data_IF_374099734460
#
_entry.id   IF_374099734460
#
_cell.length_a   1.000
_cell.length_b   1.000
_cell.length_c   1.000
_cell.angle_alpha   90.00
_cell.angle_beta   90.00
_cell.angle_gamma   90.00
#
_symmetry.space_group_name_H-M   'P 1'
#
loop_
_entity.id
_entity.type
_entity.pdbx_description
1 polymer ?
#
# COMPACT_ATOMS: atom_id res chain seq x y z
N UNK A 1 34.20 -29.64 6.63
CA UNK A 1 33.21 -28.99 7.21
C UNK A 1 31.19 -27.79 6.61
N UNK A 2 30.87 -28.81 7.01
CA UNK A 2 29.38 -28.44 6.18
C UNK A 2 28.89 -27.29 7.23
N UNK A 3 28.78 -25.94 6.69
CA UNK A 3 27.68 -24.81 7.01
C UNK A 3 26.48 -25.45 6.86
N UNK A 4 25.61 -26.18 7.61
CA UNK A 4 24.15 -26.21 8.29
C UNK A 4 23.53 -24.96 8.62
N UNK A 5 23.72 -24.21 7.81
CA UNK A 5 22.79 -23.00 7.98
C UNK A 5 21.48 -23.74 8.17
N UNK A 6 20.81 -24.22 9.53
CA UNK A 6 19.57 -24.08 9.72
C UNK A 6 18.41 -22.78 9.44
N UNK A 7 17.66 -23.23 8.58
CA UNK A 7 16.61 -22.07 7.89
C UNK A 7 15.71 -22.60 8.36
N UNK A 8 15.51 -21.46 9.40
CA UNK A 8 14.57 -21.83 10.48
C UNK A 8 12.94 -22.25 9.87
N UNK A 9 12.40 -23.19 10.50
CA UNK A 9 10.69 -23.54 10.33
C UNK A 9 10.17 -22.63 10.78
N UNK A 10 8.92 -22.01 9.24
CA UNK A 10 7.95 -20.59 9.11
C UNK A 10 7.72 -20.51 10.21
N UNK A 11 6.96 -21.63 11.00
CA UNK A 11 6.36 -22.24 12.52
C UNK A 11 7.47 -20.98 13.69
N UNK A 12 8.25 -20.64 13.65
CA UNK A 12 9.16 -19.92 14.37
C UNK A 12 8.92 -18.55 14.34
N UNK A 13 9.04 -18.74 12.84
CA UNK A 13 9.00 -16.91 12.91
C UNK A 13 7.68 -15.65 12.75
N UNK A 14 6.38 -16.58 12.04
CA UNK A 14 5.37 -16.06 11.73
C UNK A 14 3.88 -16.20 12.87
N UNK A 15 3.49 -15.38 13.50
CA UNK A 15 2.28 -16.00 14.56
C UNK A 15 1.01 -16.10 13.61
N UNK A 16 0.62 -17.35 14.17
CA UNK A 16 -0.68 -17.93 13.46
C UNK A 16 -0.18 -18.80 11.93
N UNK A 17 1.23 -19.05 12.32
CA UNK A 17 1.57 -19.78 11.08
C UNK A 17 1.00 -21.05 10.58
N UNK A 18 -0.22 -21.51 10.96
CA UNK A 18 -1.19 -22.17 10.77
C UNK A 18 -2.43 -21.36 9.80
N UNK A 19 -2.37 -20.63 9.38
CA UNK A 19 -3.34 -19.90 9.25
C UNK A 19 -4.00 -19.85 7.71
N UNK A 20 -5.11 -19.97 6.89
CA UNK A 20 -5.53 -20.51 5.96
C UNK A 20 -4.76 -19.84 5.04
N UNK A 21 -4.74 -18.34 4.98
CA UNK A 21 -4.51 -17.37 4.20
C UNK A 21 -3.08 -17.73 3.45
N UNK A 22 -1.91 -18.61 4.29
CA UNK A 22 -1.03 -18.96 4.11
C UNK A 22 -0.90 -20.10 2.77
N UNK A 23 -2.37 -20.45 2.20
CA UNK A 23 -2.13 -21.53 0.91
C UNK A 23 -2.61 -20.43 -0.39
N UNK A 24 -3.07 -19.44 -0.26
CA UNK A 24 -3.66 -18.80 -0.89
C UNK A 24 -2.85 -17.49 -1.34
N UNK A 25 -1.63 -17.45 -0.59
CA UNK A 25 -1.27 -16.00 -0.87
C UNK A 25 -0.07 -16.50 -2.60
N UNK A 26 0.53 -15.29 -3.01
CA UNK A 26 1.52 -15.04 -4.31
C UNK A 26 2.38 -16.38 -3.66
N UNK A 27 3.53 -16.57 -4.70
CA UNK A 27 4.55 -17.23 -4.16
C UNK A 27 6.01 -16.42 -4.20
N UNK A 28 5.32 -15.53 -4.68
CA UNK A 28 7.13 -13.92 -4.02
C UNK A 28 6.69 -13.79 -2.68
N UNK A 29 5.22 -13.28 -2.49
CA UNK A 29 5.00 -12.58 -0.70
C UNK A 29 5.17 -13.52 0.02
N UNK A 30 5.22 -15.59 -0.31
CA UNK A 30 5.13 -16.40 0.60
C UNK A 30 7.03 -16.33 0.74
N UNK A 31 7.82 -16.26 0.06
CA UNK A 31 9.03 -16.51 -0.05
C UNK A 31 10.25 -15.33 0.53
N UNK A 32 9.12 -14.21 0.72
CA UNK A 32 9.49 -13.26 1.44
C UNK A 32 9.19 -13.30 3.24
N UNK A 33 7.94 -14.02 3.42
CA UNK A 33 7.52 -13.83 4.69
C UNK A 33 8.39 -15.16 5.43
N UNK A 34 9.11 -16.22 4.62
CA UNK A 34 9.90 -16.73 5.74
C UNK A 34 11.13 -16.33 6.12
N UNK A 35 11.50 -15.22 5.57
CA UNK A 35 12.82 -13.96 5.95
C UNK A 35 12.22 -13.52 7.41
N UNK A 36 12.77 -13.39 8.63
CA UNK A 36 11.96 -12.63 9.68
C UNK A 36 11.80 -11.38 9.69
N UNK A 37 13.29 -10.60 8.61
CA UNK A 37 13.55 -9.19 8.93
C UNK A 37 12.69 -8.33 7.38
N UNK A 38 11.87 -9.00 6.86
CA UNK A 38 11.26 -8.93 5.09
C UNK A 38 10.10 -7.58 5.87
N UNK A 39 10.33 -6.82 5.02
CA UNK A 39 8.49 -6.05 4.92
C UNK A 39 7.06 -7.06 5.35
N UNK A 40 6.78 -8.10 4.41
CA UNK A 40 5.80 -9.01 4.64
C UNK A 40 5.40 -9.49 6.19
N UNK A 41 7.04 -10.36 6.68
CA UNK A 41 6.97 -10.77 7.82
C UNK A 41 6.86 -10.00 8.82
N UNK A 42 7.35 -8.78 9.03
CA UNK A 42 6.64 -7.64 10.23
C UNK A 42 5.56 -7.25 10.18
N UNK A 43 5.18 -7.00 8.68
CA UNK A 43 3.76 -6.29 8.22
C UNK A 43 2.97 -7.86 9.30
N UNK A 44 2.93 -8.91 9.06
CA UNK A 44 2.45 -9.83 9.00
C UNK A 44 2.04 -10.04 10.90
N UNK A 45 3.39 -10.05 10.97
CA UNK A 45 3.63 -9.91 12.91
C UNK A 45 3.19 -8.47 13.98
N UNK A 46 2.90 -7.63 13.17
CA UNK A 46 2.70 -6.12 13.78
C UNK A 46 1.00 -6.61 13.65
N UNK A 47 0.41 -6.74 12.52
CA UNK A 47 -1.00 -6.51 12.53
C UNK A 47 -1.90 -7.34 12.68
N UNK A 48 -1.50 -8.96 12.65
CA UNK A 48 -2.21 -10.05 12.64
C UNK A 48 -2.51 -10.41 14.19
N UNK A 49 -1.66 -10.21 15.28
CA UNK A 49 -2.02 -10.36 17.04
C UNK A 49 -3.24 -9.30 17.18
N UNK A 50 -3.29 -7.79 16.53
CA UNK A 50 -3.98 -7.03 16.83
C UNK A 50 -5.15 -7.09 16.63
N UNK A 51 -5.05 -7.59 14.78
CA UNK A 51 -6.99 -7.68 14.67
C UNK A 51 -7.39 -9.37 14.21
N UNK A 52 -7.96 -9.43 15.27
CA UNK A 52 -8.23 -11.08 15.58
C UNK A 52 -10.00 -10.55 15.85
N UNK A 53 -10.57 -11.00 15.74
CA UNK A 53 -11.27 -10.92 14.12
C UNK A 53 -11.10 -9.09 13.19
N UNK A 54 -11.04 -8.42 13.98
CA UNK A 54 -11.31 -6.88 13.60
C UNK A 54 -10.44 -5.96 14.85
N UNK A 55 -10.20 -5.10 13.96
CA UNK A 55 -9.46 -3.77 14.96
C UNK A 55 -10.78 -2.57 14.56
N UNK A 56 -10.49 -1.58 15.78
CA UNK A 56 -11.91 -0.90 15.96
C UNK A 56 -10.89 0.23 15.55
N UNK A 57 -11.45 1.28 14.23
CA UNK A 57 -10.43 2.17 13.51
C UNK A 57 -10.43 3.57 14.67
N UNK A 58 -11.03 3.81 15.40
CA UNK A 58 -10.45 4.97 16.25
C UNK A 58 -9.52 4.54 17.37
N UNK A 59 -9.36 3.13 17.72
CA UNK A 59 -7.93 2.75 18.73
C UNK A 59 -6.79 3.17 17.26
N UNK A 60 -6.69 2.79 16.05
CA UNK A 60 -5.65 3.07 15.04
C UNK A 60 -5.60 4.46 14.83
N UNK A 61 -6.81 5.85 14.99
CA UNK A 61 -6.46 6.77 15.13
C UNK A 61 -6.38 7.21 15.79
N UNK A 62 -6.49 7.14 17.02
CA UNK A 62 -6.30 7.49 18.73
C UNK A 62 -4.17 7.39 18.18
N UNK A 63 -3.86 6.17 17.48
CA UNK A 63 -2.45 6.32 18.08
C UNK A 63 -1.91 7.64 17.42
N UNK A 64 -0.31 7.95 18.11
CA UNK A 64 -0.06 8.95 17.42
C UNK A 64 0.78 9.29 16.29
N UNK A 65 0.65 9.45 15.49
CA UNK A 65 1.13 9.50 13.89
C UNK A 65 2.46 10.41 13.88
N UNK A 66 3.19 9.79 13.00
CA UNK A 66 4.60 10.47 12.60
C UNK A 66 3.78 11.82 11.68
N UNK A 67 3.18 11.70 11.22
CA UNK A 67 2.61 12.54 10.27
C UNK A 67 1.04 12.31 10.09
N UNK A 68 0.44 13.90 10.22
CA UNK A 68 -1.09 14.12 9.89
C UNK A 68 -1.45 14.18 11.58
N UNK A 69 -3.05 14.68 11.71
CA UNK A 69 -3.30 14.68 12.80
C UNK A 69 -4.25 13.73 13.61
N UNK A 70 -4.16 13.19 14.70
CA UNK A 70 -4.80 12.06 15.36
C UNK A 70 -6.32 12.51 14.76
N UNK A 71 -7.38 11.51 15.24
CA UNK A 71 -8.53 11.64 14.34
C UNK A 71 -9.81 11.13 15.49
N UNK A 72 -10.60 11.42 15.62
CA UNK A 72 -11.60 11.26 16.92
C UNK A 72 -13.11 11.74 16.63
N UNK A 73 -14.09 10.82 17.01
CA UNK A 73 -15.57 11.08 16.99
C UNK A 73 -16.10 10.05 16.82
N UNK A 74 -17.13 9.80 16.50
CA UNK A 74 -18.68 9.05 16.47
C UNK A 74 -18.49 8.76 15.10
N UNK A 75 -18.00 9.26 13.79
CA UNK A 75 -17.71 8.75 12.41
C UNK A 75 -16.53 7.90 12.42
N UNK A 76 -15.67 7.83 13.29
CA UNK A 76 -15.20 6.98 13.49
C UNK A 76 -15.27 5.56 13.86
N UNK A 77 -16.03 5.51 14.45
CA UNK A 77 -16.11 4.26 15.16
C UNK A 77 -16.78 2.71 13.70
N UNK A 78 -15.85 2.02 13.72
CA UNK A 78 -15.79 0.96 12.86
C UNK A 78 -14.94 -0.43 13.23
N UNK A 79 -15.66 -1.41 12.97
CA UNK A 79 -14.77 -2.37 13.12
C UNK A 79 -14.03 -3.06 11.75
N UNK A 80 -12.98 -2.83 11.73
CA UNK A 80 -12.38 -2.92 10.46
C UNK A 80 -11.57 -4.41 10.59
N UNK A 81 -12.26 -5.15 9.49
CA UNK A 81 -11.82 -6.97 9.18
C UNK A 81 -10.50 -6.48 8.19
N UNK A 82 -9.18 -6.95 8.45
CA UNK A 82 -7.70 -6.90 8.16
C UNK A 82 -8.14 -8.21 6.55
N UNK A 83 -7.13 -7.41 5.46
CA UNK A 83 -7.02 -8.52 4.32
C UNK A 83 -5.52 -8.16 4.06
N UNK A 84 -4.79 -9.04 3.95
CA UNK A 84 -3.53 -9.26 3.39
C UNK A 84 -2.85 -9.38 2.09
N UNK A 85 -2.61 -8.22 1.33
CA UNK A 85 -2.37 -8.12 0.27
C UNK A 85 -3.70 -8.56 -0.50
N UNK A 86 -4.69 -8.42 -0.01
CA UNK A 86 -6.03 -8.25 -0.56
C UNK A 86 -6.91 -9.64 -0.11
N UNK A 87 -6.29 -10.29 1.08
CA UNK A 87 -6.60 -11.81 1.40
C UNK A 87 -7.29 -11.75 3.11
N UNK A 88 -8.07 -12.28 3.27
CA UNK A 88 -8.65 -12.51 4.62
C UNK A 88 -7.15 -13.69 5.50
N UNK A 89 -7.74 -14.05 6.57
CA UNK A 89 -6.77 -14.43 7.24
C UNK A 89 -7.60 -16.14 6.54
N UNK A 90 -8.78 -16.26 6.50
CA UNK A 90 -9.58 -17.43 6.26
C UNK A 90 -8.97 -17.75 4.58
N UNK A 91 -8.27 -16.53 4.19
CA UNK A 91 -7.80 -16.67 2.54
C UNK A 91 -9.25 -16.17 1.90
N UNK A 92 -10.17 -15.64 2.20
CA UNK A 92 -11.62 -14.99 1.15
C UNK A 92 -10.73 -13.85 0.24
N UNK A 93 -10.72 -13.91 -0.90
CA UNK A 93 -10.13 -13.03 -1.43
C UNK A 93 -11.34 -11.21 -1.14
N UNK A 94 -9.99 -10.08 -1.15
CA UNK A 94 -11.38 -8.89 -0.87
C UNK A 94 -12.16 -8.68 -2.24
N UNK A 95 -13.51 -8.60 -1.58
CA UNK A 95 -14.80 -8.26 -2.44
C UNK A 95 -14.16 -7.43 -3.93
N UNK A 96 -14.45 -7.76 -4.94
CA UNK A 96 -14.12 -6.51 -6.10
C UNK A 96 -12.83 -5.94 -6.46
N UNK A 97 -12.12 -6.41 -5.25
CA UNK A 97 -10.35 -6.27 -5.76
C UNK A 97 -9.73 -6.43 -6.99
N UNK A 98 -10.22 -7.73 -7.47
CA UNK A 98 -10.12 -8.21 -8.81
C UNK A 98 -10.04 -7.27 -10.23
N UNK A 99 -11.17 -7.11 -10.30
CA UNK A 99 -12.13 -5.69 -11.08
C UNK A 99 -11.35 -4.93 -11.08
N UNK A 100 -11.27 -4.14 -9.37
CA UNK A 100 -10.02 -2.87 -9.54
C UNK A 100 -8.77 -3.17 -10.27
N UNK A 101 -8.19 -3.93 -10.09
CA UNK A 101 -6.59 -4.13 -10.26
C UNK A 101 -6.87 -4.27 -12.02
N UNK A 102 -7.55 -4.69 -12.40
CA UNK A 102 -7.93 -4.75 -13.48
C UNK A 102 -8.41 -3.62 -14.39
N UNK A 103 -9.37 -2.67 -13.64
CA UNK A 103 -9.62 -1.55 -14.41
C UNK A 103 -8.35 -0.36 -14.04
N UNK A 104 -7.25 -0.42 -12.79
CA UNK A 104 -6.39 0.73 -13.02
C UNK A 104 -5.08 -0.12 -13.65
N UNK A 105 -5.00 -1.36 -13.30
CA UNK A 105 -3.56 -1.82 -14.02
C UNK A 105 -3.37 -2.51 -15.10
N UNK A 106 -4.53 -3.22 -15.41
CA UNK A 106 -4.87 -3.65 -16.96
C UNK A 106 -4.00 -5.26 -17.03
N UNK A 107 -3.35 -5.27 -18.09
CA UNK A 107 -2.56 -6.26 -18.27
C UNK A 107 -1.39 -6.85 -17.76
N UNK A 108 -0.82 -5.50 -17.46
CA UNK A 108 0.51 -4.90 -16.31
C UNK A 108 0.37 -6.20 -14.81
N UNK A 109 1.96 -5.85 -14.55
CA UNK A 109 2.19 -6.57 -12.95
C UNK A 109 0.88 -5.26 -12.45
N UNK A 110 0.08 -6.13 -11.20
CA UNK A 110 -1.52 -6.07 -10.64
C UNK A 110 -0.43 -4.84 -9.07
N UNK A 111 -0.99 -4.09 -8.66
CA UNK A 111 -1.19 -3.24 -7.61
C UNK A 111 -1.08 -4.46 -6.25
N UNK A 112 -0.23 -4.64 -5.38
CA UNK A 112 0.36 -5.45 -4.35
C UNK A 112 0.29 -4.21 -3.23
N UNK A 113 -1.17 -3.98 -3.03
CA UNK A 113 -1.02 -3.18 -1.80
C UNK A 113 -0.85 -4.23 -0.37
N UNK A 114 -0.01 -3.56 0.68
CA UNK A 114 -0.05 -4.85 1.40
C UNK A 114 -1.04 -5.00 2.37
N UNK A 115 -1.90 -3.43 3.21
CA UNK A 115 -2.69 -4.10 4.17
C UNK A 115 -3.99 -3.07 3.45
N UNK A 116 -4.98 -3.99 4.06
CA UNK A 116 -6.64 -3.24 3.62
C UNK A 116 -6.96 -3.64 4.79
N UNK A 117 -7.65 -2.71 5.36
CA UNK A 117 -8.61 -2.82 6.90
C UNK A 117 -10.15 -2.22 6.30
N UNK A 118 -10.73 -3.08 6.08
CA UNK A 118 -12.21 -3.35 5.89
C UNK A 118 -13.21 -2.87 6.90
N UNK A 119 -13.76 -1.84 7.23
CA UNK A 119 -15.35 -1.46 8.19
C UNK A 119 -16.47 -1.62 7.25
N UNK A 120 -17.28 -1.57 7.88
CA UNK A 120 -19.14 -0.73 7.30
C UNK A 120 -18.90 0.11 6.60
N UNK A 121 -18.01 1.36 7.21
CA UNK A 121 -18.12 2.85 6.38
C UNK A 121 -17.07 2.89 6.06
N UNK A 122 -15.28 2.68 6.70
CA UNK A 122 -14.47 3.10 5.93
C UNK A 122 -13.52 2.25 5.77
N UNK A 123 -13.07 2.48 4.34
CA UNK A 123 -12.06 1.56 4.05
C UNK A 123 -10.19 2.61 4.15
N UNK A 124 -9.40 1.03 5.05
CA UNK A 124 -8.32 1.66 4.84
C UNK A 124 -6.98 0.80 4.27
N UNK A 125 -6.00 1.36 3.43
CA UNK A 125 -5.37 0.75 2.59
C UNK A 125 -3.96 1.34 2.86
N UNK A 126 -3.22 0.72 3.07
CA UNK A 126 -1.81 0.68 3.78
C UNK A 126 -0.72 0.17 3.10
N UNK A 127 0.87 1.39 3.08
CA UNK A 127 1.67 0.78 2.42
C UNK A 127 2.49 0.49 3.71
N UNK A 128 3.24 -0.85 3.79
CA UNK A 128 4.17 -0.84 4.83
C UNK A 128 6.38 -0.40 4.16
N UNK A 129 6.63 0.01 5.21
CA UNK A 129 7.77 0.03 4.40
C UNK A 129 8.81 0.12 5.98
N UNK A 130 9.93 -0.50 5.55
CA UNK A 130 10.67 -0.76 6.71
C UNK A 130 12.54 -0.13 6.69
N UNK A 131 12.50 -0.53 5.81
CA UNK A 131 14.05 0.30 5.56
C UNK A 131 13.69 0.94 3.58
N UNK A 132 12.94 0.01 3.08
CA UNK A 132 12.44 0.83 1.39
C UNK A 132 12.12 1.85 1.21
N UNK A 133 11.89 2.41 0.33
CA UNK A 133 11.15 3.52 -0.11
C UNK A 133 9.96 3.13 -0.96
N UNK A 134 8.66 3.39 -1.21
CA UNK A 134 7.88 3.52 -2.08
C UNK A 134 8.18 3.13 -3.45
N UNK A 135 8.09 2.29 -4.46
CA UNK A 135 8.61 1.48 -5.59
C UNK A 135 8.28 2.99 -6.73
N UNK A 136 9.53 3.04 -7.56
CA UNK A 136 9.47 3.62 -8.99
C UNK A 136 8.78 3.42 -10.08
N UNK A 137 8.78 4.20 -10.64
CA UNK A 137 8.22 3.35 -12.19
C UNK A 137 9.37 2.26 -12.91
N UNK A 138 9.16 1.15 -12.88
CA UNK A 138 10.11 0.00 -13.70
C UNK A 138 10.51 0.77 -15.09
N UNK A 139 9.29 1.03 -15.69
CA UNK A 139 9.36 1.39 -17.55
C UNK A 139 10.60 2.94 -17.44
N UNK A 140 10.12 4.19 -16.30
CA UNK A 140 10.98 4.87 -16.51
C UNK A 140 12.62 5.05 -15.91
N UNK A 141 12.94 3.96 -15.03
CA UNK A 141 14.28 3.44 -14.48
C UNK A 141 14.75 3.18 -15.21
N UNK A 142 13.97 1.74 -16.41
CA UNK A 142 15.08 1.22 -17.41
C UNK A 142 14.96 1.64 -18.77
N UNK A 143 14.96 3.24 -18.84
CA UNK A 143 14.79 4.44 -20.03
C UNK A 143 13.66 3.78 -21.18
N UNK A 144 12.29 3.43 -20.48
CA UNK A 144 11.47 2.73 -21.37
C UNK A 144 9.77 3.28 -21.29
N UNK A 145 10.07 4.49 -20.75
CA UNK A 145 8.97 5.01 -20.45
C UNK A 145 8.38 5.83 -21.78
N UNK A 146 7.34 5.63 -22.40
CA UNK A 146 7.01 6.05 -23.82
C UNK A 146 6.39 7.00 -23.68
N UNK A 147 6.74 7.94 -22.92
CA UNK A 147 6.32 9.57 -22.99
C UNK A 147 7.55 10.53 -23.06
N UNK A 148 8.92 9.39 -22.54
CA UNK A 148 9.83 10.78 -22.05
C UNK A 148 10.97 10.22 -23.04
N UNK A 149 11.08 8.59 -23.44
CA UNK A 149 12.09 7.86 -23.98
C UNK A 149 11.99 7.67 -25.65
N UNK A 150 11.27 8.17 -26.40
CA UNK A 150 10.45 8.50 -27.74
C UNK A 150 11.47 7.24 -28.85
N UNK A 151 12.92 7.61 -28.48
CA UNK A 151 14.14 6.68 -29.79
C UNK A 151 13.76 5.17 -29.84
N UNK A 152 12.89 4.74 -28.43
CA UNK A 152 12.50 3.41 -28.36
C UNK A 152 11.17 2.82 -28.76
N UNK A 153 10.33 4.15 -28.87
CA UNK A 153 8.45 4.29 -28.45
C UNK A 153 8.33 4.64 -30.06
N UNK A 154 8.47 4.62 -30.60
CA UNK A 154 7.40 4.61 -32.33
C UNK A 154 6.41 3.77 -32.31
N UNK A 155 6.56 2.44 -31.68
CA UNK A 155 5.85 1.24 -31.47
C UNK A 155 5.21 1.16 -30.03
N UNK A 156 5.04 2.09 -29.12
CA UNK A 156 4.81 1.52 -27.92
C UNK A 156 3.55 2.04 -27.52
N UNK A 157 2.33 1.61 -26.86
CA UNK A 157 1.37 2.27 -26.43
C UNK A 157 1.10 3.32 -25.58
N UNK A 158 0.55 4.10 -25.50
CA UNK A 158 0.79 5.36 -24.22
C UNK A 158 0.81 4.73 -22.85
N UNK A 159 1.44 5.36 -22.04
CA UNK A 159 1.62 5.01 -20.69
C UNK A 159 0.34 4.97 -20.31
N UNK A 160 -0.56 3.69 -19.86
CA UNK A 160 -2.02 4.05 -19.11
C UNK A 160 -2.75 4.78 -18.13
N UNK A 161 -1.53 5.33 -17.53
CA UNK A 161 -2.10 6.03 -15.95
C UNK A 161 -1.90 7.54 -16.95
N UNK A 162 -1.52 8.07 -18.00
CA UNK A 162 -1.72 8.97 -18.54
C UNK A 162 -3.16 8.83 -19.61
N UNK A 163 -3.51 7.70 -20.18
CA UNK A 163 -4.37 7.62 -20.91
C UNK A 163 -5.77 7.30 -20.77
N UNK A 164 -5.71 5.93 -20.11
CA UNK A 164 -6.90 5.09 -19.81
C UNK A 164 -7.57 5.36 -18.75
N UNK A 165 -8.70 5.55 -19.00
CA UNK A 165 -9.97 6.46 -18.52
C UNK A 165 -9.94 5.15 -16.55
N UNK A 166 -10.22 5.53 -15.68
CA UNK A 166 -10.07 5.12 -14.41
C UNK A 166 -8.45 4.26 -13.90
N UNK A 167 -7.53 4.85 -14.76
CA UNK A 167 -6.18 4.47 -14.08
C UNK A 167 -5.52 5.88 -14.43
N UNK A 168 -6.56 6.74 -15.15
CA UNK A 168 -5.33 8.20 -15.12
C UNK A 168 -4.36 8.70 -13.27
N UNK A 169 -3.37 9.26 -13.61
CA UNK A 169 -3.25 9.64 -12.20
C UNK A 169 -3.81 11.19 -11.98
N UNK A 170 -4.31 11.85 -13.05
CA UNK A 170 -4.31 13.12 -12.88
C UNK A 170 -5.91 13.26 -12.24
N UNK A 171 -6.78 12.07 -12.34
CA UNK A 171 -8.04 11.94 -11.57
C UNK A 171 -8.01 12.28 -10.00
N UNK A 172 -6.50 12.00 -9.37
CA UNK A 172 -6.55 11.82 -7.81
C UNK A 172 -5.42 12.93 -7.55
N UNK A 173 -4.21 13.08 -8.21
CA UNK A 173 -2.97 13.62 -8.45
C UNK A 173 -3.10 14.78 -8.69
N UNK A 174 -2.30 15.93 -8.80
CA UNK A 174 -1.71 17.03 -9.26
C UNK A 174 0.01 16.12 -9.58
N UNK A 175 0.16 15.44 -10.67
CA UNK A 175 1.65 15.58 -11.40
C UNK A 175 1.85 16.36 -12.03
N UNK A 176 0.92 17.54 -12.58
CA UNK A 176 1.53 18.82 -13.48
C UNK A 176 1.04 18.20 -14.71
N UNK A 177 1.97 18.54 -15.94
CA UNK A 177 1.31 18.24 -17.29
C UNK A 177 1.96 16.57 -17.73
N UNK A 178 1.23 15.81 -18.44
CA UNK A 178 1.79 14.94 -18.97
C UNK A 178 3.17 15.02 -19.39
N UNK A 179 4.61 13.94 -19.29
CA UNK A 179 5.66 14.26 -19.80
C UNK A 179 6.04 14.27 -21.16
N UNK A 180 6.98 14.51 -21.56
CA UNK A 180 7.24 14.85 -22.79
C UNK A 180 8.63 14.54 -23.06
N UNK A 181 9.24 14.38 -24.29
CA UNK A 181 11.13 14.05 -24.46
C UNK A 181 11.44 15.10 -23.82
N UNK A 182 12.42 15.06 -23.28
CA UNK A 182 13.54 15.47 -22.76
C UNK A 182 13.09 16.80 -21.33
N UNK A 183 11.74 16.00 -20.72
CA UNK A 183 11.68 16.31 -19.19
C UNK A 183 12.72 15.18 -18.25
N UNK A 184 13.06 15.93 -17.66
CA UNK A 184 13.71 15.33 -16.60
C UNK A 184 12.86 14.38 -15.33
N UNK A 185 13.23 13.28 -14.56
CA UNK A 185 12.22 12.41 -13.67
C UNK A 185 10.68 13.21 -13.58
N UNK A 186 9.82 12.55 -13.95
CA UNK A 186 8.33 12.99 -13.84
C UNK A 186 7.90 12.98 -12.66
N UNK A 187 7.32 13.51 -11.42
CA UNK A 187 6.34 13.25 -10.08
C UNK A 187 5.46 11.67 -10.54
N UNK A 188 5.40 11.35 -11.54
CA UNK A 188 4.68 10.09 -12.14
C UNK A 188 5.61 8.87 -11.82
N UNK A 189 7.02 9.05 -12.03
CA UNK A 189 8.29 7.83 -11.50
C UNK A 189 8.19 8.15 -10.52
N UNK A 190 8.32 9.41 -9.94
CA UNK A 190 8.77 9.01 -8.49
C UNK A 190 7.79 8.54 -7.53
N UNK A 191 6.43 8.74 -7.29
CA UNK A 191 5.60 8.27 -6.46
C UNK A 191 4.57 7.10 -7.34
N UNK A 192 5.31 6.25 -8.31
CA UNK A 192 4.28 5.39 -9.05
C UNK A 192 3.95 4.86 -8.10
N UNK A 193 4.32 3.72 -6.78
CA UNK A 193 3.51 2.84 -6.41
C UNK A 193 2.43 3.30 -5.60
N UNK A 194 2.62 4.46 -4.93
CA UNK A 194 1.57 5.18 -3.66
C UNK A 194 0.36 5.64 -4.98
N UNK A 195 0.41 6.34 -5.89
CA UNK A 195 -0.34 6.47 -6.97
C UNK A 195 -1.29 5.81 -7.45
N UNK A 196 -0.56 4.64 -7.68
CA UNK A 196 -1.47 3.42 -7.70
C UNK A 196 -2.31 2.51 -6.58
N UNK A 197 -1.92 2.99 -5.55
CA UNK A 197 -1.89 2.08 -4.27
C UNK A 197 -3.50 3.33 -4.06
N UNK A 198 -3.29 4.48 -4.17
CA UNK A 198 -4.12 5.61 -3.97
C UNK A 198 -5.75 5.27 -5.43
N UNK A 199 -5.08 5.23 -6.34
CA UNK A 199 -6.13 4.80 -7.75
C UNK A 199 -7.05 3.65 -7.20
N UNK A 200 -6.53 2.55 -6.68
CA UNK A 200 -6.92 1.32 -6.32
C UNK A 200 -7.84 1.44 -5.33
N UNK A 201 -7.49 1.92 -4.05
CA UNK A 201 -8.19 2.27 -3.04
C UNK A 201 -9.49 3.06 -3.14
N UNK A 202 -9.34 4.12 -4.02
CA UNK A 202 -10.19 5.25 -4.52
C UNK A 202 -11.73 4.48 -5.24
N UNK A 203 -11.06 3.71 -6.37
CA UNK A 203 -12.11 2.75 -7.00
C UNK A 203 -12.74 1.70 -6.20
N UNK A 204 -11.94 1.26 -4.97
CA UNK A 204 -12.58 0.18 -4.41
C UNK A 204 -13.68 0.65 -3.29
N UNK A 205 -13.08 1.97 -2.98
CA UNK A 205 -14.09 2.48 -1.36
C UNK A 205 -15.14 2.56 -2.52
N UNK A 206 -15.05 3.23 -3.91
CA UNK A 206 -16.09 4.13 -4.67
C UNK A 206 -16.62 2.77 -4.96
N UNK A 207 -16.63 1.75 -5.04
CA UNK A 207 -17.25 0.60 -5.65
C UNK A 207 -17.96 -0.05 -4.42
N UNK A 208 -17.50 0.24 -2.93
CA UNK A 208 -17.88 -0.37 -2.30
C UNK A 208 -18.70 0.42 -1.16
N UNK A 209 -18.74 1.60 -1.11
CA UNK A 209 -19.60 3.03 -0.97
C UNK A 209 -18.72 3.38 0.68
N UNK A 210 -17.55 2.69 0.76
CA UNK A 210 -16.77 3.38 1.86
C UNK A 210 -16.00 5.00 1.67
N UNK A 211 -15.50 4.92 2.77
CA UNK A 211 -14.41 6.37 2.55
C UNK A 211 -12.98 6.19 3.29
N UNK A 212 -12.70 6.59 2.04
CA UNK A 212 -11.21 5.82 1.87
C UNK A 212 -9.64 6.82 2.78
N UNK A 213 -9.14 5.88 3.71
CA UNK A 213 -7.81 6.21 4.33
C UNK A 213 -6.61 5.73 3.65
N UNK A 214 -5.86 6.51 3.31
CA UNK A 214 -4.28 5.88 2.74
C UNK A 214 -3.08 6.02 3.68
N UNK A 215 -2.64 5.04 4.31
CA UNK A 215 -1.71 5.12 5.36
C UNK A 215 -0.39 4.79 4.94
N UNK A 216 0.65 5.24 5.39
CA UNK A 216 2.34 4.87 5.45
C UNK A 216 2.64 4.27 6.95
N UNK A 217 2.70 3.06 6.99
CA UNK A 217 3.08 2.48 8.43
C UNK A 217 4.61 1.78 8.74
N UNK A 218 5.65 2.47 9.18
CA UNK A 218 6.61 2.35 9.50
C UNK A 218 7.59 2.58 10.42
N UNK A 219 8.74 2.09 10.59
CA UNK A 219 9.61 2.51 11.94
C UNK A 219 9.54 3.72 12.41
N UNK A 220 9.21 4.25 13.52
CA UNK A 220 9.80 5.43 13.68
C UNK A 220 10.99 6.12 13.54
N UNK A 221 12.15 5.38 13.38
CA UNK A 221 13.76 5.34 12.91
C UNK A 221 13.97 5.16 11.51
N UNK A 222 12.70 4.98 10.76
CA UNK A 222 13.38 4.89 9.03
C UNK A 222 12.24 6.14 8.49
N UNK A 223 11.41 6.95 9.72
CA UNK A 223 10.50 7.69 8.96
C UNK A 223 11.32 9.52 8.34
N UNK A 224 12.48 9.51 8.63
CA UNK A 224 13.13 10.77 8.06
C UNK A 224 13.77 10.00 6.75
N UNK A 225 13.87 9.36 6.33
CA UNK A 225 14.26 8.69 4.93
C UNK A 225 13.02 8.79 3.99
N UNK A 226 12.04 8.67 4.67
CA UNK A 226 10.55 8.66 3.85
C UNK A 226 9.85 9.61 3.49
N UNK A 227 10.08 10.69 5.11
CA UNK A 227 9.53 12.06 5.09
C UNK A 227 9.29 12.67 3.87
N UNK A 228 10.64 13.45 3.22
CA UNK A 228 10.46 13.93 2.02
C UNK A 228 9.79 13.47 0.99
N UNK A 229 9.76 12.42 0.67
CA UNK A 229 9.08 11.60 -0.55
C UNK A 229 6.83 11.52 -0.02
N UNK A 230 6.77 11.16 1.14
CA UNK A 230 5.71 11.53 1.41
C UNK A 230 4.79 13.12 1.74
N UNK A 231 5.67 13.81 2.15
CA UNK A 231 5.13 15.41 1.57
C UNK A 231 4.84 15.73 0.53
N UNK A 232 5.63 14.97 -0.64
CA UNK A 232 5.83 15.28 -1.91
C UNK A 232 4.32 15.19 -2.70
N UNK A 233 4.39 13.64 -1.83
CA UNK A 233 2.91 12.83 -2.61
C UNK A 233 1.94 13.72 -1.98
N UNK A 234 1.93 13.92 -0.65
CA UNK A 234 0.63 14.09 0.20
C UNK A 234 -0.07 15.55 -0.10
N UNK A 235 1.12 16.68 -0.86
CA UNK A 235 0.57 17.62 -1.50
C UNK A 235 0.22 17.83 -2.87
N UNK A 236 0.60 16.56 -3.43
CA UNK A 236 -0.48 16.26 -4.94
C UNK A 236 -1.90 15.76 -4.89
N UNK A 237 -1.87 15.26 -3.65
CA UNK A 237 -3.72 14.58 -3.18
C UNK A 237 -4.58 15.87 -3.53
N UNK A 238 -5.39 15.31 -4.87
CA UNK A 238 -6.29 16.83 -5.12
C UNK A 238 -7.68 17.10 -3.94
N UNK A 239 -8.14 15.55 -3.40
CA UNK A 239 -8.85 16.07 -2.63
C UNK A 239 -8.29 16.20 -1.17
N UNK A 240 -9.01 17.84 -1.16
CA UNK A 240 -8.86 18.08 0.55
C UNK A 240 -9.33 16.96 1.97
N UNK A 241 -10.39 16.03 1.31
CA UNK A 241 -11.18 15.20 2.40
C UNK A 241 -10.03 14.19 2.56
N UNK A 242 -9.70 13.85 1.91
CA UNK A 242 -8.86 12.78 1.30
C UNK A 242 -7.29 12.74 2.16
N UNK A 243 -7.08 14.15 1.88
CA UNK A 243 -5.90 14.71 2.32
C UNK A 243 -5.97 14.86 4.13
N UNK A 244 -7.01 14.99 4.70
CA UNK A 244 -7.22 14.52 5.99
C UNK A 244 -7.18 13.54 6.38
N UNK A 245 -7.20 12.23 5.48
CA UNK A 245 -7.18 11.24 5.73
C UNK A 245 -5.76 9.98 5.53
N UNK A 246 -5.29 10.95 5.03
CA UNK A 246 -3.27 10.62 4.93
C UNK A 246 -3.16 10.75 6.12
N UNK A 247 -2.30 8.97 6.83
CA UNK A 247 -1.08 9.02 7.40
C UNK A 247 -0.23 8.80 7.48
N UNK A 248 0.71 8.74 8.77
CA UNK A 248 1.96 7.92 8.77
C UNK A 248 2.16 7.54 9.90
N UNK A 249 1.99 5.64 10.59
CA UNK A 249 1.79 5.47 11.73
C UNK A 249 3.14 4.91 11.97
N UNK A 250 3.71 4.84 12.99
CA UNK A 250 4.49 3.91 13.36
C UNK A 250 4.42 2.84 13.95
N UNK A 251 5.10 2.03 13.31
CA UNK A 251 4.97 0.54 13.65
C UNK A 251 4.85 -0.06 15.63
N UNK A 252 5.13 1.03 16.59
CA UNK A 252 5.88 1.01 17.67
C UNK A 252 4.35 1.35 18.66
N UNK A 253 3.33 2.71 17.78
CA UNK A 253 2.24 2.66 18.14
C UNK A 253 1.36 1.66 17.83
N UNK A 254 1.35 0.95 16.43
CA UNK A 254 0.35 -0.46 15.94
C UNK A 254 0.34 -1.07 17.24
N UNK A 255 1.96 -1.69 17.50
CA UNK A 255 2.10 -2.83 18.95
C UNK A 255 1.22 -2.25 20.14
N UNK A 256 1.56 -1.25 20.17
CA UNK A 256 1.49 -0.33 22.09
C UNK A 256 -0.67 -1.20 21.64
N UNK A 257 -1.11 -0.57 21.02
CA UNK A 257 -2.59 -0.88 20.63
C UNK A 257 -2.62 -2.48 20.72
N UNK A 258 -1.82 -3.33 20.52
CA UNK A 258 -1.91 -4.98 20.73
C UNK A 258 -1.90 -5.35 21.95
N UNK A 259 -0.78 -4.77 22.64
CA UNK A 259 -0.70 -5.17 23.94
C UNK A 259 -1.58 -4.60 25.16
N UNK A 260 -2.47 -3.73 25.17
CA UNK A 260 -3.44 -3.07 25.72
C UNK A 260 -4.41 -3.78 25.81
#
# INVERSE_FOLDING_TARGET
MSDDRVTPSPKQILSGAGEPIFRVLPAGVLANMVIPGSENALLWNLVYPLAQPTVRLVDLLGARPLWGTPLSGDEFVDELKPYFWGYSVEGERLEGLDAVLARVDGQGPRTEIDLYLRGANHLVVAEVKNLATPGRCSRYAAGRCPEIHIEESVLRDPCRYWEQDGARFETALDFGQRPVPGNESPPCDRHYQLGRTLLVGLSLAQRLGLTLHLWLVTPSGAWSHLERGWLDFASRVRDESLWRRLRVLPWEEIQAISRG
#
